data_IF_483112932778
#
_entry.id   IF_483112932778
#
_cell.length_a   1.000
_cell.length_b   1.000
_cell.length_c   1.000
_cell.angle_alpha   90.00
_cell.angle_beta   90.00
_cell.angle_gamma   90.00
#
_symmetry.space_group_name_H-M   'P 1'
#
loop_
_entity.id
_entity.type
_entity.pdbx_description
1 polymer ?
#
# COMPACT_ATOMS: atom_id res chain seq x y z
N UNK A 1 -28.38 -14.16 -1.80
CA UNK A 1 -27.78 -13.00 -3.49
C UNK A 1 -26.20 -12.81 -2.77
N UNK A 2 -25.24 -13.02 -3.96
CA UNK A 2 -24.36 -13.20 -3.82
C UNK A 2 -23.80 -10.98 -4.30
N UNK A 3 -23.85 -10.19 -3.44
CA UNK A 3 -23.31 -8.76 -4.00
C UNK A 3 -21.79 -9.02 -4.07
N UNK A 4 -21.33 -8.60 -5.33
CA UNK A 4 -20.16 -8.53 -6.08
C UNK A 4 -19.60 -6.89 -6.03
N UNK A 5 -18.90 -6.78 -5.56
CA UNK A 5 -18.65 -5.06 -6.17
C UNK A 5 -17.69 -5.16 -7.30
N UNK A 6 -18.54 -4.08 -8.44
CA UNK A 6 -17.56 -3.74 -9.82
C UNK A 6 -16.91 -3.23 -9.32
N UNK A 7 -14.90 -3.51 -8.97
CA UNK A 7 -13.98 -3.10 -9.06
C UNK A 7 -13.52 -2.51 -7.78
N UNK A 8 -13.76 -2.69 -6.70
CA UNK A 8 -14.05 -2.40 -4.86
C UNK A 8 -12.52 -1.52 -4.95
N UNK A 9 -11.03 -1.76 -5.45
CA UNK A 9 -10.23 -0.41 -5.34
C UNK A 9 -10.40 0.41 -6.75
N UNK A 10 -10.86 -0.15 -7.93
CA UNK A 10 -10.96 1.03 -8.65
C UNK A 10 -11.89 1.93 -8.36
N UNK A 11 -13.23 1.46 -7.82
CA UNK A 11 -13.99 2.42 -6.82
C UNK A 11 -13.51 3.65 -6.05
N UNK A 12 -12.67 3.06 -5.21
CA UNK A 12 -12.09 3.69 -4.28
C UNK A 12 -11.10 5.22 -4.81
N UNK A 13 -10.37 4.31 -5.86
CA UNK A 13 -9.33 5.40 -6.41
C UNK A 13 -10.19 6.31 -7.20
N UNK A 14 -11.36 6.15 -7.03
CA UNK A 14 -12.33 7.46 -8.52
C UNK A 14 -12.79 8.14 -7.40
N UNK A 15 -13.79 7.88 -6.33
CA UNK A 15 -14.83 8.54 -5.42
C UNK A 15 -13.92 9.73 -4.51
N UNK A 16 -15.28 10.76 -4.90
CA UNK A 16 -14.74 11.60 -4.72
C UNK A 16 -14.36 12.37 -2.77
N UNK A 17 -15.24 11.49 -2.34
CA UNK A 17 -15.35 11.27 -0.79
C UNK A 17 -14.08 9.90 -0.34
N UNK A 18 -13.43 9.97 -1.49
CA UNK A 18 -11.97 9.22 -1.08
C UNK A 18 -10.82 10.61 -0.53
N UNK A 19 -9.78 10.28 0.40
CA UNK A 19 -9.09 11.34 0.50
C UNK A 19 -7.37 10.97 0.41
N UNK A 20 -6.63 11.55 -0.82
CA UNK A 20 -5.75 10.77 -1.04
C UNK A 20 -4.19 12.49 -1.01
N UNK A 21 -2.92 12.03 0.00
CA UNK A 21 -2.48 12.83 0.59
C UNK A 21 -1.33 13.29 -0.77
N UNK A 22 -0.80 14.06 -0.31
CA UNK A 22 0.38 14.66 -1.55
C UNK A 22 1.46 14.50 -0.57
N UNK A 23 2.55 13.61 -1.70
CA UNK A 23 3.91 12.89 -1.24
C UNK A 23 4.61 14.04 -0.71
N UNK A 24 4.74 15.06 -0.97
CA UNK A 24 5.44 16.33 -0.78
C UNK A 24 5.11 16.60 0.57
N UNK A 25 3.69 16.56 0.89
CA UNK A 25 3.52 16.84 2.25
C UNK A 25 4.25 16.03 3.43
N UNK A 26 4.57 15.47 3.33
CA UNK A 26 4.48 14.18 4.14
C UNK A 26 5.85 14.24 5.16
N UNK A 27 5.39 14.39 6.56
CA UNK A 27 6.51 14.61 7.53
C UNK A 27 6.68 13.21 8.71
N UNK A 28 7.17 13.04 9.17
CA UNK A 28 7.13 12.09 10.57
C UNK A 28 6.92 12.90 11.47
N UNK A 29 5.97 11.59 12.29
CA UNK A 29 5.14 11.91 13.61
C UNK A 29 5.74 12.31 14.48
N UNK A 30 5.22 14.10 15.25
CA UNK A 30 6.12 13.88 16.44
C UNK A 30 5.61 13.52 17.87
N UNK A 31 6.26 12.89 18.86
CA UNK A 31 6.21 12.53 20.01
C UNK A 31 4.90 13.71 20.94
N UNK A 32 5.22 15.17 20.34
CA UNK A 32 4.30 16.01 21.54
C UNK A 32 3.06 16.13 20.79
N UNK A 33 2.89 15.78 19.72
CA UNK A 33 1.46 15.40 18.65
C UNK A 33 0.71 14.67 19.53
N UNK A 34 1.18 13.52 20.06
CA UNK A 34 0.40 12.18 20.49
C UNK A 34 -0.51 12.22 21.58
N UNK A 35 -0.97 13.56 22.23
CA UNK A 35 -2.15 13.38 23.11
C UNK A 35 -3.03 14.08 22.05
N UNK A 36 -2.85 15.05 20.76
CA UNK A 36 -3.51 15.82 20.09
C UNK A 36 -4.15 14.37 19.77
N UNK A 37 -3.33 13.80 18.53
CA UNK A 37 -3.92 13.18 17.85
C UNK A 37 -4.57 12.16 18.79
N UNK A 38 -4.20 11.26 19.52
CA UNK A 38 -4.83 10.23 20.59
C UNK A 38 -6.06 10.79 20.79
N UNK A 39 -6.36 11.71 21.34
CA UNK A 39 -8.00 12.55 21.39
C UNK A 39 -8.80 12.52 20.13
N UNK A 40 -7.94 13.00 18.99
CA UNK A 40 -8.85 13.01 17.28
C UNK A 40 -9.30 11.94 16.96
N UNK A 41 -8.16 11.00 17.36
CA UNK A 41 -9.08 9.61 16.71
C UNK A 41 -9.89 9.00 17.46
N UNK A 42 -9.76 8.99 19.09
CA UNK A 42 -11.04 8.32 19.56
C UNK A 42 -12.44 8.78 20.11
N UNK A 43 -12.24 10.98 19.51
CA UNK A 43 -13.74 11.33 19.13
C UNK A 43 -13.66 11.17 17.63
N UNK A 44 -13.23 10.67 17.00
CA UNK A 44 -13.47 10.29 15.86
C UNK A 44 -13.66 12.15 14.92
N UNK A 45 -12.77 12.80 14.98
CA UNK A 45 -13.28 14.06 14.62
C UNK A 45 -11.70 14.28 13.87
N UNK A 46 -11.06 13.00 12.66
CA UNK A 46 -9.46 13.51 12.40
C UNK A 46 -10.39 13.47 10.87
N UNK A 47 -10.31 15.25 10.67
CA UNK A 47 -10.57 15.37 9.57
C UNK A 47 -9.46 17.02 9.11
N UNK A 48 -9.02 16.80 8.31
CA UNK A 48 -8.77 16.34 7.17
C UNK A 48 -7.04 16.02 6.70
N UNK A 49 -6.79 15.91 8.09
CA UNK A 49 -5.21 15.46 7.71
C UNK A 49 -5.36 13.83 7.99
N UNK A 50 -4.19 13.51 6.40
CA UNK A 50 -4.21 12.36 6.29
C UNK A 50 -2.89 11.99 7.48
N UNK A 51 -2.92 10.53 7.85
CA UNK A 51 -1.66 10.29 8.16
C UNK A 51 -1.58 8.24 8.29
N UNK A 52 -0.43 7.86 8.07
CA UNK A 52 -0.29 6.26 8.47
C UNK A 52 0.41 5.94 9.94
N UNK A 53 0.08 5.85 10.37
CA UNK A 53 0.54 5.70 11.93
C UNK A 53 0.89 4.43 12.36
N UNK A 54 1.74 3.72 13.10
CA UNK A 54 1.88 2.78 14.11
C UNK A 54 0.97 2.98 15.44
N UNK A 55 0.28 2.22 15.82
CA UNK A 55 -0.56 2.56 17.27
C UNK A 55 -0.58 1.75 18.37
N UNK A 56 -0.49 1.93 19.04
CA UNK A 56 -1.63 0.46 19.92
C UNK A 56 -2.84 1.12 20.64
N UNK A 57 -3.00 -0.02 20.95
CA UNK A 57 -4.98 0.03 20.49
C UNK A 57 -5.24 -1.18 21.98
N UNK A 58 -6.21 -1.06 22.01
CA UNK A 58 -7.18 -2.04 22.91
C UNK A 58 -8.52 -1.98 21.66
N UNK A 59 -8.81 -3.69 21.86
CA UNK A 59 -9.69 -4.28 20.97
C UNK A 59 -11.24 -3.64 22.16
N UNK A 60 -12.21 -3.86 21.10
CA UNK A 60 -13.58 -3.93 22.15
C UNK A 60 -13.52 -5.36 22.62
N UNK A 61 -14.67 -5.27 23.77
CA UNK A 61 -14.63 -6.74 24.36
C UNK A 61 -16.22 -7.58 23.64
N UNK A 62 -16.81 -6.51 22.70
CA UNK A 62 -18.01 -7.21 22.51
C UNK A 62 -17.84 -6.90 20.83
N UNK A 63 -16.65 -7.65 20.66
CA UNK A 63 -16.87 -8.15 19.11
C UNK A 63 -17.16 -9.36 18.36
N UNK A 64 -18.01 -9.88 17.43
CA UNK A 64 -17.96 -11.39 17.10
C UNK A 64 -17.28 -11.56 15.93
N UNK A 65 -16.56 -10.52 14.89
CA UNK A 65 -15.58 -10.56 13.94
C UNK A 65 -14.44 -9.71 14.14
N UNK A 66 -13.06 -9.96 14.26
CA UNK A 66 -11.89 -8.95 14.49
C UNK A 66 -11.64 -8.48 13.31
N UNK A 67 -11.86 -7.35 12.75
CA UNK A 67 -11.64 -6.47 11.79
C UNK A 67 -10.01 -6.62 10.88
N UNK A 68 -8.90 -6.79 12.36
CA UNK A 68 -7.99 -6.83 11.89
C UNK A 68 -7.68 -8.36 12.24
N UNK A 69 -7.20 -9.11 11.20
CA UNK A 69 -6.81 -10.59 11.51
C UNK A 69 -5.17 -10.59 12.40
N UNK A 70 -5.56 -11.26 13.68
CA UNK A 70 -4.27 -11.45 14.40
C UNK A 70 -3.00 -11.83 13.72
N UNK A 71 -3.05 -12.25 12.30
CA UNK A 71 -1.82 -13.18 11.91
C UNK A 71 -0.35 -12.22 11.26
N UNK A 72 -1.22 -10.45 11.29
CA UNK A 72 -0.17 -9.62 10.95
C UNK A 72 0.46 -8.11 11.67
N UNK A 73 1.86 -8.04 11.74
CA UNK A 73 1.74 -6.87 12.34
C UNK A 73 1.93 -5.87 11.82
N UNK A 74 1.27 -5.68 10.66
CA UNK A 74 1.48 -4.11 9.91
C UNK A 74 -0.16 -4.16 9.04
N UNK A 75 -1.45 -3.60 9.73
CA UNK A 75 -2.88 -3.86 9.08
C UNK A 75 -2.84 -2.32 8.64
N UNK A 76 -2.86 -1.99 7.26
CA UNK A 76 -3.78 -0.92 7.39
C UNK A 76 -4.81 -1.02 7.31
N UNK A 77 -5.50 -0.43 8.25
CA UNK A 77 -6.70 -0.46 8.17
C UNK A 77 -7.74 0.80 8.44
N UNK A 78 -8.57 0.97 8.04
CA UNK A 78 -9.30 2.96 8.56
C UNK A 78 -9.56 2.46 10.11
N UNK A 79 -8.56 3.53 10.98
CA UNK A 79 -8.56 2.93 12.25
C UNK A 79 -9.76 3.81 12.94
N UNK A 80 -11.14 4.38 12.61
CA UNK A 80 -12.07 4.73 12.41
C UNK A 80 -12.92 3.47 12.63
N UNK A 81 -12.67 2.59 11.80
CA UNK A 81 -13.52 1.23 12.35
C UNK A 81 -13.36 0.85 13.69
N UNK A 82 -11.80 0.61 14.63
CA UNK A 82 -11.22 0.42 15.50
C UNK A 82 -12.46 0.90 16.43
N UNK A 83 -12.50 2.51 16.46
CA UNK A 83 -13.16 3.42 17.44
C UNK A 83 -14.81 3.16 17.21
N UNK A 84 -15.26 3.06 15.87
CA UNK A 84 -17.01 2.50 15.97
C UNK A 84 -17.15 1.50 16.00
N UNK A 85 -16.37 0.39 16.48
CA UNK A 85 -16.32 -0.87 16.72
C UNK A 85 -16.28 -0.74 18.72
N UNK A 86 -15.97 0.42 19.34
CA UNK A 86 -15.84 0.91 20.69
C UNK A 86 -14.48 0.26 21.17
N UNK A 87 -13.25 0.41 20.05
CA UNK A 87 -11.90 0.10 21.04
C UNK A 87 -11.43 0.97 20.85
N UNK A 88 -10.12 1.38 21.61
CA UNK A 88 -9.42 3.00 21.75
C UNK A 88 -7.97 2.64 21.73
N UNK A 89 -7.44 3.72 21.09
CA UNK A 89 -6.31 4.37 21.11
C UNK A 89 -5.36 4.62 22.27
N UNK A 90 -4.97 3.91 22.16
CA UNK A 90 -3.98 4.13 23.40
C UNK A 90 -2.63 4.89 23.71
N UNK A 91 -1.93 5.06 22.40
CA UNK A 91 -0.69 5.63 22.15
C UNK A 91 -0.27 5.37 20.34
N UNK A 92 0.36 6.34 20.06
CA UNK A 92 0.69 6.62 18.73
C UNK A 92 2.51 6.18 18.77
N UNK A 93 3.18 5.62 18.45
CA UNK A 93 4.43 4.99 18.25
C UNK A 93 5.40 5.73 17.36
N UNK A 94 4.50 5.59 15.87
CA UNK A 94 5.55 6.15 14.86
C UNK A 94 4.39 6.22 13.71
N UNK A 95 4.93 7.49 12.79
CA UNK A 95 4.13 7.24 11.70
C UNK A 95 4.60 8.40 10.81
N UNK A 96 3.74 8.68 9.23
CA UNK A 96 4.11 9.76 8.57
C UNK A 96 2.76 10.47 8.83
N UNK A 97 2.73 11.90 8.85
CA UNK A 97 1.38 12.49 8.76
C UNK A 97 1.85 13.41 7.22
N UNK A 98 0.82 13.79 6.88
CA UNK A 98 0.20 14.24 5.66
C UNK A 98 -0.28 15.92 5.85
N UNK A 99 0.63 17.05 5.53
CA UNK A 99 -0.44 18.04 5.45
C UNK A 99 -1.40 18.92 4.67
N UNK A 100 -1.06 18.00 3.27
CA UNK A 100 -1.83 18.32 2.04
C UNK A 100 -2.57 17.28 1.82
N UNK A 101 -3.77 17.56 1.27
CA UNK A 101 -4.50 16.15 0.23
C UNK A 101 -4.41 16.84 -1.25
N UNK A 102 -4.70 16.26 -2.47
CA UNK A 102 -5.07 16.22 -3.28
C UNK A 102 -6.56 16.85 -3.56
N UNK A 103 -6.97 17.79 -4.04
CA UNK A 103 -8.54 18.54 -4.24
C UNK A 103 -9.15 17.15 -5.29
N UNK A 104 -8.73 16.49 -5.65
CA UNK A 104 -9.57 15.36 -6.43
C UNK A 104 -8.45 13.99 -6.38
N UNK A 105 -8.90 12.84 -6.08
CA UNK A 105 -8.52 11.58 -6.45
C UNK A 105 -7.48 11.49 -7.37
N UNK A 106 -5.83 11.17 -7.59
CA UNK A 106 -4.97 11.14 -8.15
C UNK A 106 -5.23 10.61 -9.85
N UNK A 107 -5.73 9.29 -9.64
CA UNK A 107 -6.07 8.44 -10.64
C UNK A 107 -7.84 8.41 -11.03
N UNK A 108 -8.37 9.35 -10.50
CA UNK A 108 -9.69 9.67 -10.94
C UNK A 108 -9.95 9.65 -12.04
N UNK A 109 -9.52 10.17 -13.14
CA UNK A 109 -10.09 10.73 -14.89
C UNK A 109 -9.23 8.74 -15.14
N UNK A 110 -8.10 8.42 -14.95
CA UNK A 110 -7.62 7.87 -15.49
C UNK A 110 -9.00 6.55 -15.24
N UNK A 111 -9.20 6.17 -14.20
CA UNK A 111 -10.25 4.77 -14.08
C UNK A 111 -11.54 5.26 -13.87
N UNK A 112 -11.90 6.44 -14.48
CA UNK A 112 -13.08 6.62 -15.44
C UNK A 112 -12.91 6.26 -16.67
N UNK A 113 -12.32 6.77 -17.06
CA UNK A 113 -11.85 6.15 -18.93
C UNK A 113 -11.92 4.52 -18.94
N UNK A 114 -11.16 4.17 -18.18
CA UNK A 114 -10.64 2.23 -18.21
C UNK A 114 -12.53 1.47 -17.98
N UNK A 115 -13.37 2.40 -17.00
CA UNK A 115 -14.20 1.66 -16.68
C UNK A 115 -15.42 2.34 -17.93
N UNK A 116 -15.09 3.84 -18.69
CA UNK A 116 -15.93 3.57 -19.62
C UNK A 116 -15.63 2.67 -20.98
N UNK A 117 -14.78 3.03 -20.77
CA UNK A 117 -13.80 1.65 -22.32
C UNK A 117 -14.56 0.12 -21.73
N UNK A 118 -14.49 -0.10 -20.78
CA UNK A 118 -14.69 -1.76 -20.35
C UNK A 118 -16.45 -1.47 -20.63
N UNK A 119 -17.23 -0.80 -19.97
CA UNK A 119 -18.42 -0.93 -20.45
C UNK A 119 -18.82 -0.42 -21.76
N UNK A 120 -18.34 -0.02 -23.01
CA UNK A 120 -18.12 -0.18 -24.27
C UNK A 120 -17.80 -1.52 -24.62
N UNK A 121 -16.68 -1.82 -24.52
CA UNK A 121 -16.11 -3.46 -24.95
C UNK A 121 -17.54 -4.73 -24.34
N UNK A 122 -18.13 -4.52 -23.21
CA UNK A 122 -19.36 -4.71 -22.64
C UNK A 122 -20.14 -5.18 -23.62
N UNK A 123 -20.56 -4.13 -24.52
CA UNK A 123 -21.78 -3.32 -24.62
C UNK A 123 -21.31 -4.42 -26.57
N UNK A 124 -20.40 -4.14 -26.85
CA UNK A 124 -19.77 -4.89 -27.96
C UNK A 124 -19.95 -6.23 -28.44
N UNK A 125 -19.46 -6.88 -27.35
CA UNK A 125 -19.33 -8.33 -26.95
C UNK A 125 -18.09 -8.25 -26.97
N UNK A 126 -17.12 -7.71 -27.23
CA UNK A 126 -15.48 -7.87 -26.62
C UNK A 126 -15.09 -8.32 -25.65
N UNK A 127 -15.22 -9.06 -25.33
CA UNK A 127 -14.74 -9.95 -24.14
C UNK A 127 -13.38 -9.59 -23.73
N UNK A 128 -12.30 -9.78 -24.53
CA UNK A 128 -11.11 -9.59 -24.32
C UNK A 128 -10.74 -7.75 -23.63
N UNK A 129 -11.23 -7.31 -24.82
CA UNK A 129 -10.94 -5.60 -24.19
C UNK A 129 -11.72 -5.31 -23.00
N UNK A 130 -13.10 -5.72 -22.84
CA UNK A 130 -13.54 -5.80 -21.21
C UNK A 130 -12.30 -6.29 -20.21
N UNK A 131 -12.01 -7.64 -21.05
CA UNK A 131 -11.13 -8.11 -19.45
C UNK A 131 -9.76 -6.98 -19.49
N UNK A 132 -9.13 -6.86 -20.29
CA UNK A 132 -8.04 -5.94 -20.63
C UNK A 132 -8.32 -4.46 -19.61
N UNK A 133 -9.36 -4.12 -20.07
CA UNK A 133 -9.46 -2.69 -19.10
C UNK A 133 -9.57 -3.66 -17.42
N UNK A 134 -10.59 -4.09 -17.20
CA UNK A 134 -10.52 -4.44 -15.69
C UNK A 134 -8.98 -4.61 -15.77
N UNK A 135 -8.65 -5.67 -15.98
CA UNK A 135 -7.20 -6.09 -15.41
C UNK A 135 -5.99 -4.60 -15.22
N UNK A 136 -6.24 -3.54 -16.46
CA UNK A 136 -5.38 -2.25 -16.09
C UNK A 136 -5.66 -1.28 -14.53
N UNK A 137 -7.09 -1.50 -14.92
CA UNK A 137 -7.50 -0.70 -13.68
C UNK A 137 -6.98 -1.50 -12.26
N UNK A 138 -7.37 -2.68 -12.17
CA UNK A 138 -6.78 -3.59 -10.44
C UNK A 138 -5.33 -3.11 -10.88
N UNK A 139 -4.94 -3.49 -11.77
CA UNK A 139 -2.82 -3.49 -11.30
C UNK A 139 -2.25 -2.18 -11.26
N UNK A 140 -3.18 -0.61 -11.08
CA UNK A 140 -3.00 0.16 -10.75
C UNK A 140 -2.63 -0.02 -8.72
N UNK A 141 -3.75 0.17 -8.58
CA UNK A 141 -3.87 -0.67 -6.85
C UNK A 141 -2.37 -1.83 -6.88
N UNK A 142 -2.28 -2.71 -7.58
CA UNK A 142 -1.23 -3.79 -6.83
C UNK A 142 0.21 -3.29 -7.04
N UNK A 143 0.44 -1.83 -8.34
CA UNK A 143 1.59 -1.26 -8.36
C UNK A 143 1.75 -0.75 -6.75
N UNK A 144 0.73 0.23 -6.71
CA UNK A 144 0.72 0.90 -5.47
C UNK A 144 1.29 -0.35 -4.07
N UNK A 145 0.71 -1.13 -4.13
CA UNK A 145 1.33 -1.61 -2.86
C UNK A 145 2.98 -2.25 -2.68
N UNK A 146 2.83 -2.57 -4.30
CA UNK A 146 4.32 -2.79 -4.58
C UNK A 146 5.54 -2.74 -3.44
N UNK A 147 6.09 -3.45 -2.96
CA UNK A 147 7.36 -3.20 -2.31
C UNK A 147 8.39 -3.17 -2.93
N UNK A 148 9.61 -2.66 -2.87
CA UNK A 148 10.77 -2.75 -3.49
C UNK A 148 11.39 -3.77 -3.40
N UNK A 149 11.71 -4.46 -4.57
CA UNK A 149 12.52 -5.96 -5.09
C UNK A 149 14.04 -5.50 -4.42
N UNK A 150 14.81 -4.90 -3.71
CA UNK A 150 16.12 -4.91 -3.77
C UNK A 150 17.33 -6.29 -3.81
N UNK A 151 16.06 -7.53 -4.32
CA UNK A 151 17.02 -8.92 -4.28
C UNK A 151 16.75 -9.64 -5.38
N UNK A 152 17.79 -10.31 -6.62
CA UNK A 152 17.16 -11.10 -7.48
C UNK A 152 17.83 -12.72 -7.41
N UNK A 153 16.97 -13.25 -7.99
CA UNK A 153 17.31 -14.63 -8.27
C UNK A 153 17.75 -15.43 -9.15
N UNK A 154 19.18 -15.97 -9.48
CA UNK A 154 19.68 -16.32 -10.64
C UNK A 154 20.07 -17.97 -10.66
N UNK A 155 19.78 -18.57 -11.52
CA UNK A 155 20.31 -20.04 -11.42
C UNK A 155 21.45 -19.79 -11.95
N UNK A 156 22.91 -20.03 -11.43
CA UNK A 156 23.84 -20.55 -12.10
C UNK A 156 24.43 -21.79 -11.31
N UNK A 157 25.65 -22.33 -12.50
CA UNK A 157 26.49 -23.04 -12.11
C UNK A 157 27.71 -23.38 -11.54
N UNK A 158 28.27 -24.35 -10.73
CA UNK A 158 29.63 -23.44 -9.92
C UNK A 158 30.64 -23.26 -10.59
N UNK A 159 31.27 -23.25 -12.13
CA UNK A 159 31.97 -22.46 -12.27
C UNK A 159 31.34 -21.21 -12.85
N UNK A 160 30.23 -20.54 -12.73
CA UNK A 160 30.16 -19.50 -13.18
C UNK A 160 29.97 -18.51 -11.83
N UNK A 161 29.52 -19.46 -11.19
CA UNK A 161 29.62 -18.78 -9.53
C UNK A 161 31.35 -18.61 -9.12
N UNK A 162 32.21 -19.22 -9.25
CA UNK A 162 33.43 -19.08 -8.81
C UNK A 162 33.76 -18.04 -9.81
N UNK A 163 33.78 -18.04 -10.79
CA UNK A 163 33.92 -17.23 -11.92
C UNK A 163 33.80 -15.76 -11.35
N UNK A 164 32.28 -15.11 -11.33
CA UNK A 164 31.60 -13.82 -10.71
C UNK A 164 31.34 -13.52 -9.48
N UNK A 165 32.07 -14.36 -8.21
CA UNK A 165 31.65 -14.24 -7.19
C UNK A 165 32.18 -12.67 -6.55
N UNK A 166 31.13 -12.52 -6.15
CA UNK A 166 31.38 -10.85 -5.91
C UNK A 166 29.93 -10.52 -4.25
N UNK A 167 30.65 -9.02 -3.63
CA UNK A 167 29.96 -8.88 -2.74
C UNK A 167 28.45 -8.74 -2.49
N UNK A 168 28.33 -8.37 -4.05
CA UNK A 168 26.53 -8.46 -4.12
C UNK A 168 26.02 -9.93 -3.95
N UNK A 169 26.60 -10.74 -3.65
CA UNK A 169 25.66 -12.14 -3.51
C UNK A 169 25.87 -11.87 -1.87
N UNK A 170 24.33 -11.86 -1.65
CA UNK A 170 23.82 -11.71 -0.26
C UNK A 170 23.71 -13.68 -0.02
N UNK A 171 23.23 -14.74 -0.87
CA UNK A 171 22.92 -16.06 -0.51
C UNK A 171 23.54 -16.84 -2.02
N UNK A 172 24.16 -18.28 -1.72
CA UNK A 172 24.11 -18.84 -2.79
C UNK A 172 23.40 -20.56 -1.96
N UNK A 173 22.22 -20.95 -1.86
CA UNK A 173 21.65 -22.23 -1.93
C UNK A 173 22.48 -23.05 -2.91
N UNK A 174 22.97 -24.43 -2.59
CA UNK A 174 23.29 -25.39 -3.61
C UNK A 174 21.74 -26.32 -4.47
N UNK A 175 21.46 -26.37 -5.39
CA UNK A 175 19.99 -27.01 -5.75
C UNK A 175 20.15 -28.34 -6.20
N UNK A 176 21.63 -28.97 -6.61
CA UNK A 176 21.99 -29.92 -7.01
C UNK A 176 23.75 -29.79 -6.96
N UNK A 177 24.11 -30.81 -7.47
CA UNK A 177 25.85 -31.25 -7.46
C UNK A 177 26.70 -29.72 -8.45
N UNK A 178 25.63 -29.43 -9.29
CA UNK A 178 26.57 -28.62 -10.36
C UNK A 178 25.55 -27.24 -10.21
N UNK A 179 24.79 -26.51 -9.45
CA UNK A 179 23.79 -25.37 -9.92
C UNK A 179 23.24 -24.74 -8.31
N UNK A 180 23.76 -23.41 -8.34
CA UNK A 180 22.98 -22.87 -6.77
C UNK A 180 22.10 -21.86 -7.58
N UNK A 181 21.43 -21.29 -6.50
CA UNK A 181 20.04 -19.89 -6.61
C UNK A 181 21.41 -19.13 -6.03
N UNK A 182 21.45 -18.07 -6.68
CA UNK A 182 22.34 -16.83 -6.35
C UNK A 182 21.29 -15.53 -5.78
N UNK A 183 21.08 -15.38 -4.44
CA UNK A 183 20.39 -14.12 -4.22
C UNK A 183 21.38 -13.21 -4.38
N UNK A 184 21.16 -12.46 -5.29
CA UNK A 184 21.83 -11.30 -5.44
C UNK A 184 21.10 -9.58 -5.28
N UNK A 185 21.76 -8.66 -4.41
CA UNK A 185 21.62 -7.06 -4.03
C UNK A 185 21.56 -6.82 -5.14
N UNK A 186 20.56 -6.05 -6.26
CA UNK A 186 20.62 -5.05 -6.79
C UNK A 186 21.63 -3.87 -7.02
N UNK A 187 22.12 -3.26 -7.13
CA UNK A 187 22.99 -2.19 -7.02
C UNK A 187 21.75 -0.89 -7.12
N UNK A 188 21.36 -0.07 -5.97
CA UNK A 188 20.94 0.95 -6.08
C UNK A 188 21.70 1.80 -7.57
N UNK A 189 20.99 1.53 -8.41
CA UNK A 189 21.19 2.51 -9.60
C UNK A 189 21.15 4.52 -8.87
N UNK A 190 22.09 4.63 -8.28
CA UNK A 190 22.08 5.79 -8.11
C UNK A 190 21.50 6.80 -9.16
N UNK A 191 20.86 7.28 -9.28
CA UNK A 191 20.44 8.41 -9.94
C UNK A 191 20.62 9.31 -8.70
N UNK A 192 21.54 10.15 -8.56
CA UNK A 192 22.38 10.40 -7.75
C UNK A 192 21.49 12.24 -7.25
N UNK A 193 20.43 12.13 -7.02
CA UNK A 193 19.36 13.23 -6.51
C UNK A 193 18.67 12.62 -5.37
N UNK A 194 18.98 11.61 -4.54
CA UNK A 194 18.18 11.05 -3.37
C UNK A 194 18.75 11.79 -2.48
N UNK A 195 17.70 12.93 -1.50
CA UNK A 195 18.98 13.61 -0.30
C UNK A 195 18.28 11.91 0.59
N UNK A 196 19.05 11.58 1.65
CA UNK A 196 19.09 10.52 2.67
C UNK A 196 17.70 10.89 3.52
N UNK A 197 17.13 9.97 3.70
CA UNK A 197 15.74 9.38 4.69
C UNK A 197 14.60 10.44 4.05
N UNK A 198 14.64 10.50 2.74
CA UNK A 198 13.08 11.24 2.23
C UNK A 198 12.16 10.75 2.98
N UNK A 199 11.04 11.46 3.32
CA UNK A 199 9.67 11.24 3.57
C UNK A 199 8.96 10.80 2.37
N UNK A 200 9.38 10.65 1.48
CA UNK A 200 8.63 10.63 0.03
C UNK A 200 7.23 9.51 0.15
N UNK A 201 6.49 9.65 -0.12
CA UNK A 201 5.19 8.53 -0.22
C UNK A 201 5.83 7.09 -1.16
N UNK A 202 6.40 6.34 -0.35
CA UNK A 202 6.57 5.08 -0.94
C UNK A 202 4.87 4.59 -1.69
N UNK A 203 5.36 3.90 -3.24
CA UNK A 203 3.83 3.17 -3.69
C UNK A 203 3.20 2.84 -2.29
N UNK A 204 3.96 1.74 -0.92
CA UNK A 204 2.90 1.34 -1.07
C UNK A 204 2.57 1.56 0.14
N UNK A 205 2.67 3.18 0.72
CA UNK A 205 1.87 4.08 1.24
C UNK A 205 0.63 4.86 0.68
N UNK A 206 0.97 4.90 -0.85
CA UNK A 206 -0.80 5.04 -1.44
C UNK A 206 -1.39 4.05 -1.20
N UNK A 207 -1.33 2.93 -1.73
CA UNK A 207 -2.20 1.52 -2.05
C UNK A 207 -2.58 1.21 -0.15
N UNK A 208 -2.10 1.96 0.29
CA UNK A 208 -2.50 1.82 2.21
C UNK A 208 -4.04 2.85 2.15
N UNK A 209 -3.24 4.17 1.64
CA UNK A 209 -4.76 4.74 1.72
C UNK A 209 -5.60 4.23 0.46
N UNK A 210 -5.55 3.37 -0.72
CA UNK A 210 -6.30 2.87 -1.53
C UNK A 210 -7.47 1.73 -0.92
N UNK A 211 -6.50 1.13 0.05
CA UNK A 211 -7.30 -0.18 0.82
C UNK A 211 -7.73 0.37 2.11
N UNK A 212 -7.57 1.56 2.95
CA UNK A 212 -8.59 2.19 3.44
C UNK A 212 -9.56 2.82 2.92
N UNK A 213 -10.24 3.34 1.62
CA UNK A 213 -11.23 3.34 1.21
C UNK A 213 -12.41 2.66 0.69
N UNK A 214 -11.43 1.44 0.03
CA UNK A 214 -12.01 0.82 -0.46
C UNK A 214 -13.22 -0.32 0.41
N UNK A 215 -12.80 -0.23 2.14
CA UNK A 215 -13.84 -1.18 3.25
C UNK A 215 -15.08 -0.22 2.91
N UNK A 216 -15.59 0.79 2.86
CA UNK A 216 -16.42 2.00 2.90
C UNK A 216 -17.71 0.59 2.18
#
# INVERSE_FOLDING_TARGET
MAFDANGLYASATSDLDSEYPKAESGRPFLPEENKEFVKLFNEQIFRPRTAILKVWFEYPTNMFFQPIPAKDKITFTNKEEIVKAGGRIIRILDGIVYEENFKTPPYRDYILILRDLRNKYKREGNIVGSNCMKLLGNSLYSKSIQKDITTSRHLRSEATLKANFDSHVKSYPKVNETQYILEINEEENIFDCIPPKSTRLTPSHLGSFVLSHSKK
#
